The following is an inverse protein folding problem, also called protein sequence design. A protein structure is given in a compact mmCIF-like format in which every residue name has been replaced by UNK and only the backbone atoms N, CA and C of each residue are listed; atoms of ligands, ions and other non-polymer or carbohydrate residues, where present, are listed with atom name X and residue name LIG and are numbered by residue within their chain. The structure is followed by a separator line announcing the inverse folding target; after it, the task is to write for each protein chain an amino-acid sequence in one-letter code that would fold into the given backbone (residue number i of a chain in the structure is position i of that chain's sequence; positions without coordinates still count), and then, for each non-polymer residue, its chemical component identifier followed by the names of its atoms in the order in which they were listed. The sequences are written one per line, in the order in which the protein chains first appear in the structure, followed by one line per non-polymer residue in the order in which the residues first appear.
data_IF_724677731916
#
_entry.id   IF_724677731916
#
_cell.length_a   1.000
_cell.length_b   1.000
_cell.length_c   1.000
_cell.angle_alpha   90.00
_cell.angle_beta   90.00
_cell.angle_gamma   90.00
#
_symmetry.space_group_name_H-M   'P 1'
#
loop_
_entity.id
_entity.type
_entity.pdbx_description
1 polymer ?
#
# COMPACT_ATOMS: atom_id res chain seq x y z
N UNK A 1 -22.50 -21.52 30.03
CA UNK A 1 -21.27 -20.88 29.58
C UNK A 1 -20.77 -22.57 28.47
N UNK A 2 -20.86 -21.76 27.03
CA UNK A 2 -20.70 -21.96 25.79
C UNK A 2 -19.37 -23.72 25.92
N UNK A 3 -19.94 -24.26 26.25
CA UNK A 3 -18.47 -25.58 25.68
C UNK A 3 -17.12 -25.16 25.57
N UNK A 4 -16.09 -24.79 26.22
CA UNK A 4 -14.79 -24.22 25.40
C UNK A 4 -14.21 -24.91 24.02
N UNK A 5 -14.12 -25.86 23.88
CA UNK A 5 -14.18 -26.88 22.49
C UNK A 5 -14.70 -26.35 21.59
N UNK A 6 -16.54 -26.30 21.78
CA UNK A 6 -17.41 -26.11 20.62
C UNK A 6 -17.36 -24.37 20.24
N UNK A 7 -17.12 -23.67 21.06
CA UNK A 7 -16.66 -22.00 21.08
C UNK A 7 -15.26 -21.94 20.04
N UNK A 8 -14.34 -22.75 20.42
CA UNK A 8 -12.81 -23.30 19.37
C UNK A 8 -13.83 -23.30 17.87
N UNK A 9 -14.24 -24.50 18.09
CA UNK A 9 -14.96 -24.92 16.39
C UNK A 9 -15.56 -23.70 16.11
N UNK A 10 -16.44 -23.25 16.70
CA UNK A 10 -17.61 -22.47 16.26
C UNK A 10 -16.43 -21.30 15.42
N UNK A 11 -15.38 -20.61 16.15
CA UNK A 11 -14.49 -19.95 15.16
C UNK A 11 -13.99 -20.32 14.36
N UNK A 12 -13.09 -21.47 14.12
CA UNK A 12 -12.52 -22.04 12.84
C UNK A 12 -13.91 -22.24 11.44
N UNK A 13 -14.55 -22.47 12.16
CA UNK A 13 -16.06 -22.86 10.87
C UNK A 13 -16.11 -22.40 9.86
N UNK A 14 -16.24 -21.13 9.84
CA UNK A 14 -15.45 -20.16 8.70
C UNK A 14 -14.71 -20.37 7.52
N UNK A 15 -13.43 -20.72 8.31
CA UNK A 15 -12.24 -21.14 7.30
C UNK A 15 -12.20 -22.31 7.11
N UNK A 16 -12.76 -23.59 7.30
CA UNK A 16 -12.98 -24.34 7.10
C UNK A 16 -14.16 -24.93 5.93
N UNK A 17 -14.96 -24.23 6.07
CA UNK A 17 -16.12 -24.26 4.93
C UNK A 17 -15.57 -23.35 3.60
N UNK A 18 -14.96 -22.57 3.49
CA UNK A 18 -13.77 -21.24 2.50
C UNK A 18 -12.51 -22.27 1.88
N UNK A 19 -12.37 -22.93 3.02
CA UNK A 19 -10.85 -23.95 2.40
C UNK A 19 -11.16 -25.27 2.00
N UNK A 20 -12.63 -26.03 2.27
CA UNK A 20 -13.47 -27.41 1.76
C UNK A 20 -12.98 -27.11 -0.24
N UNK A 21 -12.75 -28.17 -0.78
CA UNK A 21 -12.89 -28.80 -1.99
C UNK A 21 -14.10 -29.60 -2.04
N UNK A 22 -14.82 -29.88 -3.37
CA UNK A 22 -16.10 -30.44 -3.50
C UNK A 22 -15.36 -31.73 -3.73
N UNK A 23 -14.29 -32.11 -3.02
CA UNK A 23 -13.86 -33.81 -2.86
C UNK A 23 -13.73 -34.02 -1.25
N UNK A 24 -13.97 -33.11 -0.25
CA UNK A 24 -13.92 -32.94 1.09
C UNK A 24 -12.76 -32.79 1.42
N UNK A 25 -11.73 -32.28 0.92
CA UNK A 25 -10.61 -32.30 1.37
C UNK A 25 -10.04 -30.45 1.23
N UNK A 26 -9.22 -30.10 2.28
CA UNK A 26 -8.94 -28.81 2.40
C UNK A 26 -7.82 -28.53 1.21
N UNK A 27 -7.76 -27.28 1.00
CA UNK A 27 -6.92 -26.41 0.08
C UNK A 27 -5.49 -26.37 1.05
N UNK A 28 -5.48 -26.24 1.77
CA UNK A 28 -3.83 -26.30 2.24
C UNK A 28 -3.95 -27.50 3.69
N UNK A 29 -2.86 -28.19 3.35
CA UNK A 29 -2.12 -29.42 3.96
C UNK A 29 -2.24 -29.12 5.53
N UNK A 30 -2.22 -27.67 6.17
CA UNK A 30 -2.05 -27.74 7.87
C UNK A 30 -3.43 -27.80 7.94
N UNK A 31 -4.47 -26.62 7.24
CA UNK A 31 -5.80 -26.70 7.76
C UNK A 31 -6.33 -28.08 7.63
N UNK A 32 -6.04 -29.70 6.49
CA UNK A 32 -6.09 -30.31 6.50
C UNK A 32 -5.71 -31.07 8.12
N UNK A 33 -4.46 -30.74 8.42
CA UNK A 33 -3.88 -31.30 9.64
C UNK A 33 -5.01 -30.85 10.94
N UNK A 34 -5.16 -29.57 11.22
CA UNK A 34 -5.89 -28.85 12.30
C UNK A 34 -7.12 -29.81 12.22
N UNK A 35 -7.84 -29.37 11.31
CA UNK A 35 -8.91 -30.68 11.40
C UNK A 35 -9.16 -32.08 11.41
N UNK A 36 -8.27 -32.82 11.36
CA UNK A 36 -7.88 -34.14 12.10
C UNK A 36 -7.58 -34.30 13.09
N UNK A 37 -6.65 -32.72 13.49
CA UNK A 37 -6.12 -32.90 15.00
C UNK A 37 -7.87 -32.79 15.98
N UNK A 38 -8.26 -31.78 15.34
CA UNK A 38 -9.75 -31.34 15.90
C UNK A 38 -10.67 -32.22 16.11
N UNK A 39 -10.97 -33.36 15.49
CA UNK A 39 -11.90 -34.52 15.17
C UNK A 39 -10.80 -35.54 16.21
N UNK A 40 -10.19 -36.03 16.38
CA UNK A 40 -9.03 -36.94 17.41
C UNK A 40 -9.17 -36.28 18.38
N UNK A 41 -8.98 -35.41 19.04
CA UNK A 41 -9.05 -34.93 20.17
C UNK A 41 -10.96 -34.79 20.79
N UNK A 42 -11.63 -34.27 19.76
CA UNK A 42 -13.26 -35.05 19.95
C UNK A 42 -13.43 -36.36 20.14
N UNK A 43 -12.77 -37.18 19.33
CA UNK A 43 -13.08 -38.74 19.22
C UNK A 43 -12.32 -39.59 20.46
N UNK A 44 -11.76 -38.18 21.24
CA UNK A 44 -10.51 -39.47 22.18
C UNK A 44 -9.64 -40.54 21.92
N UNK A 45 -9.51 -40.63 20.77
CA UNK A 45 -8.29 -41.46 20.04
C UNK A 45 -6.76 -40.40 20.21
N UNK A 46 -6.38 -41.09 21.29
CA UNK A 46 -4.61 -40.70 21.34
C UNK A 46 -4.15 -39.38 21.36
N UNK A 47 -4.40 -38.52 20.69
CA UNK A 47 -4.30 -36.92 20.57
C UNK A 47 -4.42 -36.01 22.08
N UNK A 48 -3.24 -35.84 22.29
CA UNK A 48 -3.32 -34.58 23.62
C UNK A 48 -3.85 -33.19 22.88
N UNK A 49 -3.96 -32.23 23.53
CA UNK A 49 -4.57 -30.97 23.38
C UNK A 49 -3.11 -30.33 23.05
N UNK A 50 -1.98 -30.81 23.22
CA UNK A 50 -0.76 -30.71 23.28
C UNK A 50 -1.03 -30.45 21.30
N UNK A 51 -1.28 -31.55 21.31
CA UNK A 51 -1.13 -31.56 19.60
C UNK A 51 -2.10 -31.11 18.62
N UNK A 52 -3.41 -30.50 19.37
CA UNK A 52 -4.27 -29.85 18.87
C UNK A 52 -3.49 -27.97 18.88
N UNK A 53 -3.14 -27.60 19.84
CA UNK A 53 -2.31 -26.62 20.06
C UNK A 53 -1.12 -26.54 18.79
N UNK A 54 -0.56 -27.53 18.76
CA UNK A 54 0.28 -27.55 18.01
C UNK A 54 -0.49 -27.28 16.13
N UNK A 55 -0.77 -27.97 16.24
CA UNK A 55 -1.53 -28.26 14.84
C UNK A 55 -2.08 -26.64 14.34
N UNK A 56 -3.19 -25.86 15.45
CA UNK A 56 -2.88 -24.95 15.32
C UNK A 56 -2.36 -23.60 14.86
N UNK A 57 -0.78 -23.79 15.77
CA UNK A 57 0.26 -22.95 15.92
C UNK A 57 0.77 -23.13 14.27
N UNK A 58 0.83 -24.52 13.63
CA UNK A 58 1.20 -24.62 12.26
C UNK A 58 0.51 -23.87 11.02
N UNK A 59 -1.34 -24.45 11.41
CA UNK A 59 -2.27 -23.87 10.45
C UNK A 59 -2.19 -22.58 10.58
N UNK A 60 -1.84 -21.70 12.16
CA UNK A 60 -2.12 -19.96 12.01
C UNK A 60 -2.06 -18.92 11.41
N UNK A 61 -1.18 -18.92 10.03
CA UNK A 61 -0.43 -17.97 9.28
C UNK A 61 -1.40 -18.08 8.38
N UNK A 62 -2.84 -19.44 8.23
CA UNK A 62 -3.63 -19.29 6.83
C UNK A 62 -5.10 -18.95 7.86
N UNK A 63 -5.00 -19.31 8.88
CA UNK A 63 -5.97 -19.17 9.93
C UNK A 63 -6.41 -17.57 9.65
N UNK A 64 -5.09 -16.96 9.92
CA UNK A 64 -5.40 -15.23 9.97
C UNK A 64 -6.22 -14.94 8.61
N UNK A 65 -5.88 -15.30 7.73
CA UNK A 65 -6.53 -14.74 6.63
C UNK A 65 -8.05 -15.12 5.80
N UNK A 66 -8.58 -15.85 6.87
CA UNK A 66 -9.76 -15.65 6.67
C UNK A 66 -11.22 -15.50 8.04
N UNK A 67 -10.43 -15.77 8.94
CA UNK A 67 -11.45 -15.14 10.32
C UNK A 67 -9.89 -14.59 11.59
N UNK A 68 -10.78 -13.91 12.76
CA UNK A 68 -10.09 -13.28 13.48
C UNK A 68 -9.02 -13.88 14.01
N UNK A 69 -7.80 -13.77 13.79
CA UNK A 69 -6.69 -14.73 14.82
C UNK A 69 -6.65 -14.45 16.15
N UNK A 70 -7.11 -13.06 16.47
CA UNK A 70 -7.33 -12.52 18.01
C UNK A 70 -8.34 -13.83 18.77
N UNK A 71 -9.55 -13.74 17.99
CA UNK A 71 -10.58 -14.72 18.26
C UNK A 71 -10.02 -15.58 18.71
N UNK A 72 -9.59 -16.41 17.45
CA UNK A 72 -9.10 -17.84 17.83
C UNK A 72 -8.09 -18.29 18.71
N UNK A 73 -7.26 -17.34 19.24
CA UNK A 73 -6.17 -17.37 20.13
C UNK A 73 -6.71 -17.39 21.24
N UNK A 74 -7.61 -16.43 21.74
CA UNK A 74 -8.53 -16.33 22.69
C UNK A 74 -9.46 -17.80 22.84
N UNK A 75 -10.16 -18.09 22.27
CA UNK A 75 -10.88 -19.40 22.48
C UNK A 75 -10.00 -20.67 22.78
N UNK A 76 -8.36 -20.62 22.26
CA UNK A 76 -7.82 -21.57 22.10
C UNK A 76 -6.91 -21.43 23.61
N UNK A 77 -7.25 -20.72 24.15
CA UNK A 77 -6.37 -20.49 25.38
C UNK A 77 -7.46 -20.64 26.51
N UNK A 78 -8.85 -20.35 26.39
CA UNK A 78 -10.15 -20.81 27.12
C UNK A 78 -9.91 -22.43 27.52
N UNK A 79 -9.86 -22.74 26.04
CA UNK A 79 -9.71 -24.30 26.22
C UNK A 79 -8.65 -24.83 26.67
N UNK A 80 -7.84 -24.23 26.26
CA UNK A 80 -6.02 -24.82 27.31
C UNK A 80 -6.36 -24.87 28.66
N UNK A 81 -6.78 -23.18 29.13
CA UNK A 81 -6.73 -23.19 30.71
C UNK A 81 -8.14 -23.49 31.24
N UNK A 82 -9.02 -24.62 30.43
CA UNK A 82 -9.99 -25.76 30.89
C UNK A 82 -8.94 -26.90 31.08
N UNK A 83 -8.27 -27.04 30.94
CA UNK A 83 -7.18 -28.22 30.98
C UNK A 83 -6.21 -28.56 31.64
N UNK A 84 -5.90 -26.93 32.37
CA UNK A 84 -4.74 -26.87 33.15
C UNK A 84 -3.12 -26.29 32.27
N UNK A 85 -3.63 -26.10 31.18
CA UNK A 85 -2.55 -25.91 30.31
C UNK A 85 -2.84 -24.13 29.96
N UNK A 86 -1.23 -23.42 29.52
CA UNK A 86 -1.10 -22.21 29.48
C UNK A 86 -0.48 -22.13 27.94
N UNK A 87 -1.11 -21.34 27.07
CA UNK A 87 -0.43 -21.32 25.54
C UNK A 87 0.71 -20.26 25.92
N UNK A 88 1.90 -20.32 25.43
CA UNK A 88 2.69 -19.46 25.11
C UNK A 88 2.55 -19.23 23.55
N UNK A 89 2.17 -18.11 23.29
CA UNK A 89 1.88 -17.83 21.96
C UNK A 89 3.39 -17.24 21.57
N UNK A 90 3.85 -16.50 22.12
CA UNK A 90 5.30 -16.19 22.36
C UNK A 90 6.97 -16.74 21.98
N UNK A 91 6.44 -17.64 22.87
CA UNK A 91 7.76 -18.86 22.96
C UNK A 91 7.91 -20.11 21.64
N UNK A 92 7.37 -20.57 21.26
CA UNK A 92 7.15 -21.40 19.99
C UNK A 92 6.54 -21.02 18.81
N UNK A 93 7.88 -19.73 18.24
CA UNK A 93 8.46 -19.70 17.26
C UNK A 93 8.67 -20.98 17.00
N UNK A 94 7.86 -21.81 15.89
CA UNK A 94 8.72 -22.94 15.13
C UNK A 94 9.88 -22.36 14.07
N UNK A 95 10.84 -22.25 14.96
CA UNK A 95 12.41 -22.08 14.21
C UNK A 95 12.04 -22.72 12.35
N UNK A 96 11.11 -22.35 11.63
CA UNK A 96 11.21 -21.89 10.21
C UNK A 96 12.22 -20.35 10.80
N UNK A 97 13.33 -20.64 10.50
CA UNK A 97 14.42 -19.74 10.72
C UNK A 97 13.40 -18.22 10.67
N UNK A 98 13.81 -17.34 11.36
CA UNK A 98 13.53 -15.80 11.10
C UNK A 98 14.16 -15.74 9.73
N UNK A 99 15.56 -16.43 8.91
CA UNK A 99 15.79 -15.95 8.26
C UNK A 99 14.06 -15.52 7.49
N UNK A 100 14.04 -14.23 6.91
CA UNK A 100 13.53 -14.15 5.67
C UNK A 100 13.17 -15.61 4.74
N UNK A 101 12.18 -15.66 4.12
CA UNK A 101 12.21 -16.04 2.99
C UNK A 101 13.45 -15.84 2.36
N UNK A 102 14.89 -16.31 2.17
CA UNK A 102 15.11 -16.93 0.90
C UNK A 102 14.49 -17.46 0.24
N UNK A 103 13.55 -16.50 -0.31
CA UNK A 103 13.55 -17.07 -2.01
C UNK A 103 14.19 -17.96 -2.10
N UNK A 104 13.66 -19.47 -2.23
CA UNK A 104 14.14 -20.04 -3.29
C UNK A 104 14.00 -19.54 -5.07
N UNK A 105 14.93 -18.58 -5.27
CA UNK A 105 15.46 -18.16 -6.60
C UNK A 105 15.91 -19.66 -7.03
N UNK A 106 14.53 -20.78 -7.25
CA UNK A 106 14.84 -21.77 -8.14
C UNK A 106 14.63 -21.39 -9.40
N UNK A 107 15.44 -21.17 -10.28
CA UNK A 107 15.52 -20.04 -11.72
C UNK A 107 15.64 -18.75 -11.00
N UNK A 108 17.17 -18.45 -11.49
CA UNK A 108 17.82 -17.14 -12.15
C UNK A 108 16.63 -15.88 -12.11
N UNK A 109 16.79 -15.24 -11.01
CA UNK A 109 16.62 -13.97 -11.51
C UNK A 109 16.81 -13.71 -12.65
N UNK A 110 16.04 -13.70 -13.70
CA UNK A 110 16.76 -12.71 -14.74
C UNK A 110 17.14 -11.42 -14.39
N UNK A 111 18.38 -11.24 -14.62
CA UNK A 111 19.13 -10.22 -13.64
C UNK A 111 18.58 -8.93 -13.86
N UNK A 112 17.61 -8.32 -12.42
CA UNK A 112 16.51 -7.62 -12.04
C UNK A 112 16.71 -6.38 -13.26
N UNK A 113 15.43 -6.78 -14.11
CA UNK A 113 15.55 -5.59 -15.05
C UNK A 113 14.75 -4.37 -14.59
N UNK A 114 16.10 -3.70 -14.88
CA UNK A 114 15.56 -2.18 -14.13
C UNK A 114 14.51 -1.83 -14.87
N UNK A 115 13.63 -0.51 -13.86
CA UNK A 115 12.21 -0.36 -14.02
C UNK A 115 11.94 -0.28 -15.56
N UNK A 116 12.97 0.53 -16.30
CA UNK A 116 12.44 0.76 -17.84
C UNK A 116 13.02 -0.19 -18.76
N UNK A 117 13.87 -1.32 -18.25
CA UNK A 117 13.64 -2.74 -19.20
C UNK A 117 12.39 -2.85 -19.05
N UNK A 118 12.08 -3.13 -17.60
CA UNK A 118 10.59 -4.14 -16.88
C UNK A 118 9.67 -3.26 -18.09
N UNK A 119 9.65 -1.67 -18.01
CA UNK A 119 8.39 -1.35 -18.61
C UNK A 119 8.60 -1.83 -20.15
N UNK A 120 9.55 -1.93 -20.37
CA UNK A 120 9.34 -2.31 -22.40
C UNK A 120 9.63 -3.82 -22.41
N UNK A 121 9.76 -4.09 -21.18
CA UNK A 121 8.80 -5.76 -21.63
C UNK A 121 7.79 -5.82 -21.76
N UNK A 122 6.98 -5.61 -20.45
CA UNK A 122 5.64 -5.48 -20.17
C UNK A 122 4.70 -4.62 -21.18
N UNK A 123 5.37 -3.54 -22.18
CA UNK A 123 4.70 -2.89 -23.20
C UNK A 123 4.75 -3.79 -24.40
N UNK A 124 6.10 -4.36 -24.66
CA UNK A 124 6.82 -5.22 -26.13
C UNK A 124 7.58 -3.91 -26.69
N UNK A 125 7.64 -2.75 -26.20
CA UNK A 125 8.12 -1.43 -26.67
C UNK A 125 9.38 -1.06 -26.22
N UNK A 126 10.34 -0.53 -27.03
CA UNK A 126 11.66 0.26 -25.87
C UNK A 126 11.63 1.46 -25.34
N UNK A 127 10.92 1.29 -23.64
CA UNK A 127 10.48 2.39 -23.65
C UNK A 127 11.59 3.79 -23.41
N UNK A 128 12.85 3.97 -23.72
CA UNK A 128 13.56 4.66 -23.86
C UNK A 128 13.71 5.54 -25.00
N UNK A 129 13.08 5.03 -25.89
CA UNK A 129 12.57 5.72 -27.51
C UNK A 129 10.99 6.41 -27.59
N UNK A 130 10.36 6.12 -26.66
CA UNK A 130 9.22 6.82 -26.53
C UNK A 130 9.37 8.05 -26.45
N UNK A 131 8.57 9.15 -26.97
CA UNK A 131 7.94 10.40 -26.27
C UNK A 131 7.80 10.19 -25.46
N UNK A 132 7.91 11.21 -24.26
CA UNK A 132 7.53 11.53 -23.22
C UNK A 132 5.88 11.28 -22.65
N UNK A 133 5.13 11.50 -23.74
CA UNK A 133 3.53 11.22 -23.81
C UNK A 133 3.06 9.61 -23.40
N UNK A 134 3.93 9.10 -24.03
CA UNK A 134 3.52 7.32 -24.39
C UNK A 134 4.32 6.94 -23.46
N UNK A 135 5.11 7.23 -22.87
CA UNK A 135 5.65 6.82 -21.36
C UNK A 135 4.82 7.24 -20.69
N UNK A 136 4.23 8.11 -20.36
CA UNK A 136 3.23 8.80 -18.75
C UNK A 136 2.51 7.72 -19.37
N UNK A 137 1.78 7.42 -20.33
CA UNK A 137 0.71 6.62 -20.99
C UNK A 137 1.26 5.15 -20.42
N UNK A 138 2.07 5.14 -20.67
CA UNK A 138 2.34 2.85 -20.16
C UNK A 138 3.01 3.13 -18.75
N UNK A 139 3.23 3.89 -17.96
CA UNK A 139 3.69 3.86 -16.24
C UNK A 139 2.00 4.07 -16.04
N UNK A 140 1.64 4.81 -15.99
CA UNK A 140 -0.22 5.14 -16.31
C UNK A 140 -1.32 3.80 -16.18
N UNK A 141 -0.73 2.99 -17.33
CA UNK A 141 -1.22 1.71 -17.24
C UNK A 141 -0.73 0.60 -17.07
N UNK A 142 0.42 0.47 -16.15
CA UNK A 142 0.81 -0.44 -15.65
C UNK A 142 0.98 -0.24 -14.46
N UNK A 143 0.37 0.95 -13.65
CA UNK A 143 0.53 0.97 -12.04
C UNK A 143 0.18 0.51 -11.68
N UNK A 144 -0.97 -0.41 -11.98
CA UNK A 144 -1.16 -1.83 -10.91
C UNK A 144 -0.83 -3.04 -10.77
N UNK A 145 0.39 -3.50 -11.79
CA UNK A 145 1.28 -4.22 -11.45
C UNK A 145 1.79 -4.71 -10.25
N UNK A 146 1.88 -5.79 -10.23
CA UNK A 146 2.36 -6.07 -8.34
C UNK A 146 3.77 -5.76 -8.10
N UNK A 147 4.46 -5.77 -8.82
CA UNK A 147 5.67 -5.29 -8.85
C UNK A 147 6.27 -3.70 -9.51
N UNK A 148 5.43 -2.74 -9.69
CA UNK A 148 5.37 -2.09 -10.67
C UNK A 148 6.13 -0.41 -9.43
N UNK A 149 5.04 -0.44 -7.88
CA UNK A 149 5.40 0.60 -7.05
C UNK A 149 7.08 0.12 -6.67
N UNK A 150 7.45 -1.48 -6.71
CA UNK A 150 8.90 -1.86 -5.87
C UNK A 150 9.90 -1.23 -6.67
N UNK A 151 9.68 -1.56 -8.05
CA UNK A 151 10.27 -1.16 -9.19
C UNK A 151 10.55 0.14 -9.05
N UNK A 152 9.79 1.19 -9.31
CA UNK A 152 9.48 2.27 -9.56
C UNK A 152 10.51 3.30 -8.06
N UNK A 153 10.31 2.76 -6.87
CA UNK A 153 10.88 2.89 -5.87
C UNK A 153 12.54 2.58 -5.58
N UNK A 154 12.74 1.70 -6.53
CA UNK A 154 13.90 1.65 -6.87
C UNK A 154 14.96 2.29 -7.59
N UNK A 155 14.02 1.94 -8.66
CA UNK A 155 14.74 3.40 -10.18
C UNK A 155 14.24 5.00 -9.36
N UNK A 156 13.86 5.47 -8.55
CA UNK A 156 13.74 6.63 -8.02
C UNK A 156 14.54 6.66 -7.21
N UNK A 157 14.68 5.82 -6.52
CA UNK A 157 16.24 6.28 -5.65
C UNK A 157 17.31 6.34 -6.43
N UNK A 158 17.54 6.03 -7.47
CA UNK A 158 18.99 6.53 -8.30
C UNK A 158 18.82 7.44 -9.44
N UNK A 159 17.45 7.89 -9.75
CA UNK A 159 17.51 9.47 -10.52
C UNK A 159 15.69 9.60 -9.84
N UNK A 160 15.77 10.22 -9.01
CA UNK A 160 14.75 11.06 -8.09
C UNK A 160 14.00 12.30 -8.68
N UNK A 161 14.76 12.75 -10.17
CA UNK A 161 14.05 13.61 -10.38
C UNK A 161 12.73 13.48 -11.98
N UNK A 162 12.88 11.80 -12.11
CA UNK A 162 12.14 10.91 -12.57
C UNK A 162 10.65 10.99 -13.14
N UNK A 163 9.78 11.20 -11.80
CA UNK A 163 8.60 11.71 -11.83
C UNK A 163 8.38 12.65 -12.24
N UNK A 164 9.27 13.86 -11.25
CA UNK A 164 9.20 15.14 -11.98
C UNK A 164 9.23 16.05 -13.23
N UNK A 165 10.36 15.42 -13.84
CA UNK A 165 10.32 15.42 -15.33
C UNK A 165 9.31 14.96 -16.01
N UNK A 166 8.42 13.79 -16.07
CA UNK A 166 7.18 13.30 -16.80
C UNK A 166 5.83 14.11 -16.11
N UNK A 167 6.22 14.90 -14.93
CA UNK A 167 4.71 15.65 -14.68
C UNK A 167 5.13 17.13 -15.37
N UNK A 168 6.04 17.48 -15.37
CA UNK A 168 6.82 18.82 -15.91
C UNK A 168 6.05 18.80 -17.96
N UNK A 169 6.10 17.81 -18.66
CA UNK A 169 5.92 17.21 -19.34
C UNK A 169 4.14 17.98 -19.34
N UNK A 170 3.04 17.82 -19.34
CA UNK A 170 1.92 18.26 -19.55
C UNK A 170 1.46 18.69 -18.40
N UNK A 171 0.20 19.25 -18.21
CA UNK A 171 -0.61 19.52 -16.90
C UNK A 171 -1.65 18.61 -17.30
N UNK A 172 -2.14 17.69 -18.45
CA UNK A 172 -2.65 16.91 -18.38
C UNK A 172 -2.01 15.32 -17.63
N UNK A 173 -0.92 14.82 -17.84
CA UNK A 173 0.27 14.29 -17.64
C UNK A 173 0.15 14.54 -15.93
N UNK A 174 0.77 15.37 -15.41
CA UNK A 174 0.75 15.69 -13.99
C UNK A 174 -0.70 15.73 -13.42
N UNK A 175 -1.75 15.86 -13.66
CA UNK A 175 -3.50 15.69 -13.13
C UNK A 175 -3.28 14.02 -13.00
N UNK A 176 -3.01 13.60 -13.90
CA UNK A 176 -3.42 11.86 -14.01
C UNK A 176 -2.46 11.15 -13.03
N UNK A 177 -0.70 11.99 -13.01
CA UNK A 177 -0.16 11.28 -12.12
C UNK A 177 -0.52 11.23 -10.46
N UNK A 178 -0.94 12.63 -10.42
CA UNK A 178 -1.04 13.32 -8.69
C UNK A 178 -2.85 12.34 -8.81
N UNK A 179 -3.71 12.42 -9.69
CA UNK A 179 -4.85 11.31 -9.25
C UNK A 179 -4.58 9.85 -9.25
N UNK A 180 -3.34 9.31 -9.02
CA UNK A 180 -2.91 8.12 -8.88
C UNK A 180 -2.42 7.78 -7.53
N UNK A 181 -1.42 6.86 -7.41
CA UNK A 181 -0.72 6.47 -6.19
C UNK A 181 0.78 6.92 -6.28
N UNK A 182 0.96 7.60 -7.42
CA UNK A 182 2.20 8.02 -8.27
C UNK A 182 2.46 9.52 -7.24
N UNK A 183 1.59 10.03 -7.12
CA UNK A 183 1.56 11.61 -6.64
C UNK A 183 1.96 11.25 -5.33
N UNK A 184 1.50 10.44 -4.46
CA UNK A 184 2.60 9.98 -3.26
C UNK A 184 4.29 10.21 -3.55
N UNK A 185 4.55 9.90 -4.41
CA UNK A 185 6.09 9.52 -4.80
C UNK A 185 6.99 10.86 -5.17
N UNK A 186 6.10 11.24 -5.29
CA UNK A 186 6.41 13.09 -5.40
C UNK A 186 6.47 14.21 -4.12
N UNK A 187 7.84 14.73 -3.75
CA UNK A 187 7.74 15.26 -2.26
C UNK A 187 7.52 16.79 -2.60
N UNK A 188 6.91 17.45 -1.61
CA UNK A 188 6.34 18.99 -1.37
C UNK A 188 7.16 19.99 -2.17
N UNK A 189 8.07 20.01 -2.33
CA UNK A 189 9.11 20.94 -2.99
C UNK A 189 9.23 20.89 -4.36
N UNK A 190 8.79 19.38 -4.88
CA UNK A 190 8.96 19.15 -6.41
C UNK A 190 7.52 19.57 -6.80
N UNK A 191 6.26 19.18 -5.78
CA UNK A 191 5.30 19.27 -6.42
C UNK A 191 5.37 20.71 -6.59
N UNK A 192 5.46 21.56 -5.25
CA UNK A 192 5.73 22.74 -5.98
C UNK A 192 6.38 23.05 -6.76
N UNK A 193 7.43 22.90 -7.51
CA UNK A 193 8.18 22.99 -8.87
C UNK A 193 7.06 22.78 -9.71
N UNK A 194 6.12 21.70 -10.15
CA UNK A 194 5.30 21.57 -11.01
C UNK A 194 4.30 22.24 -11.09
N UNK A 195 3.50 22.66 -9.89
CA UNK A 195 2.67 23.29 -9.77
C UNK A 195 2.62 24.44 -10.27
N UNK A 196 4.05 25.62 -10.12
CA UNK A 196 4.34 26.42 -10.32
C UNK A 196 4.78 26.86 -12.13
N UNK A 197 5.14 25.15 -12.85
CA UNK A 197 5.43 25.21 -13.89
C UNK A 197 4.23 25.10 -14.94
N UNK A 198 3.09 24.44 -14.34
CA UNK A 198 1.71 24.56 -14.98
C UNK A 198 1.02 25.95 -15.27
N UNK A 199 1.09 26.56 -13.63
CA UNK A 199 0.23 27.80 -13.29
C UNK A 199 0.76 29.35 -13.95
N UNK A 200 2.01 29.00 -14.35
CA UNK A 200 2.58 30.51 -15.64
C UNK A 200 1.30 30.34 -16.76
N UNK A 201 0.94 28.98 -17.31
CA UNK A 201 0.32 29.44 -18.31
C UNK A 201 -1.17 29.52 -17.97
N UNK A 202 -1.07 29.61 -16.77
CA UNK A 202 -3.39 29.82 -15.89
C UNK A 202 -2.54 31.56 -15.87
N UNK A 203 -2.14 31.97 -15.55
CA UNK A 203 -1.72 33.47 -15.49
C UNK A 203 -2.53 34.25 -16.45
N UNK A 204 -3.56 34.73 -16.34
CA UNK A 204 -4.11 35.87 -17.38
C UNK A 204 -4.54 37.44 -16.30
N UNK A 205 -3.20 38.51 -16.63
CA UNK A 205 -2.92 39.31 -16.76
C UNK A 205 -4.66 40.39 -16.87
N UNK A 206 -5.76 39.59 -17.41
CA UNK A 206 -6.49 40.71 -17.57
C UNK A 206 -7.87 40.74 -16.58
N UNK A 207 -7.82 39.16 -15.18
CA UNK A 207 -8.29 38.76 -14.20
C UNK A 207 -8.13 39.65 -13.46
N UNK A 208 -8.46 40.09 -12.48
CA UNK A 208 -7.89 40.82 -11.08
C UNK A 208 -7.18 39.57 -10.36
N UNK A 209 -6.51 39.95 -9.05
CA UNK A 209 -4.94 39.00 -8.64
C UNK A 209 -6.01 38.01 -7.79
N UNK A 210 -6.66 38.73 -6.97
CA UNK A 210 -7.65 37.90 -5.98
C UNK A 210 -8.31 36.94 -6.78
N UNK A 211 -9.37 36.88 -7.57
CA UNK A 211 -10.07 36.25 -8.42
C UNK A 211 -8.74 35.05 -8.95
N UNK A 212 -7.82 35.86 -9.73
CA UNK A 212 -6.69 34.87 -10.42
C UNK A 212 -6.28 33.96 -9.09
N UNK A 213 -5.97 34.33 -8.11
CA UNK A 213 -5.22 33.17 -6.48
C UNK A 213 -6.26 32.52 -6.20
N UNK A 214 -7.98 33.11 -5.69
CA UNK A 214 -8.86 31.79 -5.87
C UNK A 214 -8.63 30.43 -6.57
N UNK A 215 -8.98 30.88 -8.00
CA UNK A 215 -8.90 30.05 -9.05
C UNK A 215 -7.73 29.04 -8.77
N UNK A 216 -6.64 29.66 -8.85
CA UNK A 216 -5.20 28.96 -8.23
C UNK A 216 -5.43 27.80 -7.44
N UNK A 217 -5.82 28.52 -6.20
CA UNK A 217 -6.35 27.68 -5.07
C UNK A 217 -7.20 26.40 -5.47
N UNK A 218 -8.63 26.79 -5.84
CA UNK A 218 -9.65 25.59 -6.06
C UNK A 218 -8.83 24.95 -7.20
N UNK A 219 -8.29 24.80 -8.02
CA UNK A 219 -7.95 23.80 -9.22
C UNK A 219 -6.88 22.62 -8.32
N UNK A 220 -5.63 23.80 -8.01
CA UNK A 220 -4.76 22.77 -7.42
C UNK A 220 -5.16 21.83 -6.10
N UNK A 221 -6.03 22.45 -4.94
CA UNK A 221 -6.78 21.61 -3.76
C UNK A 221 -7.34 20.62 -4.47
N UNK A 222 -8.41 20.89 -5.49
CA UNK A 222 -9.17 19.65 -6.22
C UNK A 222 -8.24 18.74 -6.68
N UNK A 223 -6.80 19.09 -7.57
CA UNK A 223 -6.11 18.01 -8.26
C UNK A 223 -5.57 17.38 -6.79
N UNK A 224 -5.21 17.78 -5.64
CA UNK A 224 -4.41 17.39 -4.54
C UNK A 224 -5.36 16.52 -3.58
N UNK A 225 -6.13 16.62 -3.59
CA UNK A 225 -7.01 15.84 -2.96
C UNK A 225 -6.52 14.82 -2.56
N UNK A 226 -6.85 14.37 -3.75
CA UNK A 226 -6.11 12.12 -3.44
C UNK A 226 -5.13 12.01 -2.78
N UNK A 227 -4.20 13.21 -2.70
CA UNK A 227 -2.94 13.04 -1.81
C UNK A 227 -2.78 13.21 -0.59
N UNK A 228 -4.12 13.84 -0.03
CA UNK A 228 -4.06 14.39 1.39
C UNK A 228 -3.21 15.93 1.15
N UNK A 229 -2.63 16.23 0.28
CA UNK A 229 -2.23 17.54 0.26
C UNK A 229 -3.20 18.94 -0.24
N UNK A 230 -2.18 19.89 0.34
CA UNK A 230 -3.45 21.14 -0.35
C UNK A 230 -2.19 22.06 -0.44
N UNK A 231 -2.55 23.44 -0.80
CA UNK A 231 -2.26 24.50 -1.51
C UNK A 231 -0.98 24.88 -0.24
N UNK A 232 -2.53 25.22 0.96
CA UNK A 232 -2.34 25.85 2.51
C UNK A 232 -1.04 24.89 3.04
N UNK A 233 -1.05 24.02 2.96
CA UNK A 233 -0.06 22.12 3.91
C UNK A 233 1.40 22.85 3.17
N UNK A 234 1.51 23.02 1.27
CA UNK A 234 2.42 23.50 0.63
C UNK A 234 3.03 24.46 1.21
N UNK A 235 2.51 25.53 1.46
CA UNK A 235 2.86 27.07 1.87
C UNK A 235 3.26 26.67 3.06
N UNK A 236 2.85 25.98 4.31
CA UNK A 236 3.45 25.64 5.21
C UNK A 236 4.86 25.09 5.45
N UNK A 237 5.32 24.19 4.53
CA UNK A 237 6.82 23.82 3.98
C UNK A 237 7.36 24.52 3.35
N UNK A 238 8.53 25.12 4.38
CA UNK A 238 9.72 26.12 4.24
C UNK A 238 10.31 25.58 2.19
N UNK A 239 10.73 25.09 1.99
CA UNK A 239 10.71 24.88 0.73
C UNK A 239 9.90 25.14 -0.39
N UNK A 240 9.00 24.25 -0.26
CA UNK A 240 7.82 24.07 -1.30
C UNK A 240 7.20 25.70 -1.10
N UNK A 241 7.09 26.28 -0.23
CA UNK A 241 6.46 27.95 0.07
C UNK A 241 7.45 28.91 -1.10
N UNK A 242 9.07 28.35 -0.85
CA UNK A 242 10.25 28.94 -1.92
C UNK A 242 9.58 29.04 -3.12
N UNK A 243 9.43 27.85 -3.34
CA UNK A 243 9.35 27.77 -5.17
C UNK A 243 7.76 28.25 -5.52
N UNK A 244 6.43 28.17 -4.28
CA UNK A 244 4.88 28.74 -4.55
C UNK A 244 5.21 30.43 -4.62
N UNK A 245 5.86 31.18 -4.10
CA UNK A 245 5.68 32.41 -3.58
C UNK A 245 6.57 33.22 -4.61
N UNK A 246 7.41 32.21 -5.87
CA UNK A 246 7.76 32.79 -6.94
C UNK A 246 6.62 33.40 -7.65
N UNK A 247 5.31 32.86 -8.19
CA UNK A 247 4.07 33.11 -8.75
C UNK A 247 3.92 34.53 -8.26
N UNK A 248 3.57 35.46 -9.74
CA UNK A 248 3.05 36.88 -9.40
C UNK A 248 2.01 37.27 -8.05
N UNK A 249 1.16 36.12 -7.91
CA UNK A 249 -0.03 36.82 -7.07
C UNK A 249 0.56 36.24 -5.82
N UNK A 250 1.45 35.54 -5.48
CA UNK A 250 2.29 35.39 -4.10
C UNK A 250 3.29 36.84 -3.89
N UNK A 251 3.65 37.16 -4.76
CA UNK A 251 4.35 38.61 -4.48
C UNK A 251 3.50 39.81 -4.32
N UNK A 252 2.16 39.62 -4.30
CA UNK A 252 1.57 40.83 -4.53
C UNK A 252 0.81 40.80 -2.69
N UNK A 253 0.26 39.50 -1.89
CA UNK A 253 0.01 38.90 -1.18
C UNK A 253 1.10 38.98 -0.18
N UNK A 254 2.34 39.32 0.15
CA UNK A 254 3.16 39.76 0.69
C UNK A 254 3.28 40.72 1.16
N UNK A 255 3.09 41.92 0.68
CA UNK A 255 2.92 43.50 0.27
C UNK A 255 1.75 44.12 1.25
N UNK A 256 0.63 42.87 0.75
CA UNK A 256 -0.27 43.92 1.63
C UNK A 256 -0.88 42.09 2.75
N UNK A 257 -0.52 42.60 3.67
CA UNK A 257 -0.90 41.78 5.19
C UNK A 257 -1.51 40.82 5.27
N UNK A 258 -2.20 39.86 4.20
CA UNK A 258 -3.36 38.86 4.22
C UNK A 258 -3.44 37.48 4.04
N UNK A 259 -2.18 37.11 4.07
CA UNK A 259 -1.67 35.49 4.48
C UNK A 259 -2.04 34.89 5.39
N UNK A 260 -2.47 35.66 6.43
CA UNK A 260 -3.00 35.02 7.98
C UNK A 260 -4.19 34.75 7.87
N UNK A 261 -5.36 35.02 7.35
CA UNK A 261 -6.73 34.13 7.69
C UNK A 261 -7.37 33.61 6.36
N UNK A 262 -7.25 32.51 6.59
CA UNK A 262 -8.43 32.26 5.39
C UNK A 262 -8.39 30.82 6.19
N UNK A 263 -9.42 30.16 6.25
CA UNK A 263 -9.99 29.35 7.86
C UNK A 263 -9.69 27.70 7.57
N UNK A 264 -9.31 26.56 8.58
CA UNK A 264 -9.04 25.13 8.33
C UNK A 264 -10.45 24.33 8.20
#
# INVERSE_FOLDING_TARGET
MKDPLAAFEDSLCYMFELQTRNTGTYINREVQHLKNALENYKNGRSLTLRELIMALKRAFPVVENYVDGYLVKLRMEALAKANGYRIHWEEDHFRRKKGYPYFHYAKSVPESLDFISWLSECAGLQFSHLDRRKQAEIILHFRLEKNFITKLTEHLSKQPDFLINLALESTEICINILHTRLGFEINNPDLAKIIVHHSTAMIDHSIDLEAQFMRFVEFWDASLERTGRSIAKLIDDPEASSALKKLPFFEVCDNENTLKVMPG
#
